data_IF_711530596272
#
_entry.id   IF_711530596272
#
_cell.length_a   1.000
_cell.length_b   1.000
_cell.length_c   1.000
_cell.angle_alpha   90.00
_cell.angle_beta   90.00
_cell.angle_gamma   90.00
#
_symmetry.space_group_name_H-M   'P 1'
#
loop_
_entity.id
_entity.type
_entity.pdbx_description
1 polymer ?
#
# COMPACT_ATOMS: atom_id res chain seq x y z
N UNK A 1 -12.32 -54.78 10.70
CA UNK A 1 -11.91 -55.81 10.59
C UNK A 1 -12.13 -56.10 9.18
N UNK A 2 -11.28 -55.77 8.27
CA UNK A 2 -9.47 -56.03 7.86
C UNK A 2 -9.24 -54.76 6.88
N UNK A 3 -8.49 -53.94 7.70
CA UNK A 3 -7.08 -53.96 7.64
C UNK A 3 -5.92 -54.06 6.22
N UNK A 4 -4.99 -53.52 5.60
CA UNK A 4 -3.98 -53.85 5.56
C UNK A 4 -3.98 -54.48 3.90
N UNK A 5 -3.96 -53.55 3.27
CA UNK A 5 -2.42 -53.70 2.10
C UNK A 5 -1.87 -52.33 1.37
N UNK A 6 -1.09 -51.49 2.07
CA UNK A 6 0.44 -51.50 1.49
C UNK A 6 1.01 -51.36 0.13
N UNK A 7 1.58 -50.16 -0.02
CA UNK A 7 2.90 -49.53 -0.43
C UNK A 7 2.99 -49.60 -1.99
N UNK A 8 3.45 -48.69 -2.55
CA UNK A 8 4.84 -48.16 -3.30
C UNK A 8 4.78 -47.70 -4.51
N UNK A 9 4.97 -46.55 -4.75
CA UNK A 9 6.16 -46.09 -5.72
C UNK A 9 5.97 -44.16 -5.44
N UNK A 10 7.28 -43.99 -4.90
CA UNK A 10 8.46 -43.52 -5.51
C UNK A 10 8.09 -41.87 -6.00
N UNK A 11 8.41 -41.00 -5.35
CA UNK A 11 9.92 -40.36 -5.29
C UNK A 11 9.60 -39.21 -6.56
N UNK A 12 9.78 -37.84 -6.44
CA UNK A 12 9.83 -36.55 -7.01
C UNK A 12 10.34 -35.60 -6.01
N UNK A 13 11.69 -35.76 -6.08
CA UNK A 13 12.46 -34.75 -5.68
C UNK A 13 11.83 -33.41 -6.45
N UNK A 14 11.91 -32.25 -5.63
CA UNK A 14 12.23 -30.76 -6.07
C UNK A 14 13.12 -29.91 -5.08
N UNK A 15 14.38 -30.51 -4.67
CA UNK A 15 15.02 -29.81 -4.26
C UNK A 15 15.37 -28.49 -5.23
N UNK A 16 14.50 -27.60 -4.02
CA UNK A 16 14.74 -26.16 -3.80
C UNK A 16 16.16 -26.21 -3.31
N UNK A 17 17.09 -25.86 -4.07
CA UNK A 17 18.37 -25.38 -3.37
C UNK A 17 18.11 -23.69 -3.01
N UNK A 18 17.66 -23.22 -1.67
CA UNK A 18 18.03 -22.09 -1.23
C UNK A 18 19.18 -22.08 -0.87
N UNK A 19 19.68 -21.42 -2.08
CA UNK A 19 21.61 -20.83 -2.05
C UNK A 19 21.59 -19.42 -1.56
N UNK A 20 21.19 -19.96 0.14
CA UNK A 20 21.77 -19.08 0.80
C UNK A 20 23.35 -18.29 0.69
N UNK A 21 23.38 -17.88 -0.23
CA UNK A 21 24.65 -16.56 0.13
C UNK A 21 24.66 -16.22 0.97
N UNK A 22 25.17 -16.63 2.46
CA UNK A 22 25.94 -15.73 3.61
C UNK A 22 27.22 -14.98 2.90
N UNK A 23 26.60 -14.35 2.53
CA UNK A 23 28.05 -13.02 2.02
C UNK A 23 27.68 -12.25 3.80
N UNK A 24 29.13 -12.89 4.33
CA UNK A 24 30.23 -12.13 5.16
C UNK A 24 30.59 -10.97 4.64
N UNK A 25 30.12 -10.07 4.32
CA UNK A 25 30.51 -8.73 4.45
C UNK A 25 30.54 -8.58 5.93
N UNK A 26 31.97 -8.42 6.04
CA UNK A 26 32.62 -8.08 7.37
C UNK A 26 32.09 -6.58 7.81
N UNK A 27 31.23 -6.19 8.15
CA UNK A 27 30.70 -4.44 8.36
C UNK A 27 31.65 -4.22 8.99
N UNK A 28 32.43 -3.28 8.53
CA UNK A 28 33.20 -2.46 9.34
C UNK A 28 32.52 -1.27 9.36
N UNK A 29 31.52 -1.32 10.19
CA UNK A 29 30.75 -0.73 11.36
C UNK A 29 31.76 0.58 11.48
N UNK A 30 31.34 1.85 11.09
CA UNK A 30 32.37 2.66 12.12
C UNK A 30 32.16 2.75 13.55
N UNK A 31 32.92 2.15 14.24
CA UNK A 31 33.55 2.34 15.87
C UNK A 31 32.59 3.90 15.80
N UNK A 32 31.42 4.02 16.46
CA UNK A 32 30.42 5.43 16.63
C UNK A 32 30.79 6.39 17.70
N UNK A 33 32.15 6.86 17.80
CA UNK A 33 32.73 7.35 18.73
C UNK A 33 32.21 8.67 19.17
N UNK A 34 31.42 8.82 19.87
CA UNK A 34 30.38 9.65 20.55
C UNK A 34 30.93 11.50 20.09
N UNK A 35 30.85 11.95 19.99
CA UNK A 35 31.89 13.51 19.42
C UNK A 35 32.10 13.92 20.79
N UNK A 36 33.13 15.05 21.08
CA UNK A 36 33.40 15.45 21.89
C UNK A 36 32.39 16.51 22.44
N UNK A 37 31.47 17.52 22.13
CA UNK A 37 30.97 18.16 21.63
C UNK A 37 29.80 17.82 23.15
N UNK A 38 29.91 16.30 23.25
CA UNK A 38 28.64 15.34 23.91
C UNK A 38 29.09 14.92 24.81
N UNK A 39 28.90 15.64 25.92
CA UNK A 39 29.21 15.42 27.62
C UNK A 39 28.48 14.13 28.15
N UNK A 40 28.59 12.88 28.56
CA UNK A 40 27.85 11.72 28.52
C UNK A 40 27.55 11.69 30.65
N UNK A 41 27.85 13.19 31.29
CA UNK A 41 27.70 13.10 32.45
C UNK A 41 25.88 12.78 32.83
N UNK A 42 25.64 13.81 33.16
CA UNK A 42 24.37 14.54 32.99
C UNK A 42 23.56 13.87 31.47
N UNK A 43 23.10 12.84 31.06
CA UNK A 43 22.36 12.94 29.88
C UNK A 43 21.20 13.41 29.60
N UNK A 44 20.44 13.85 30.61
CA UNK A 44 19.17 14.59 30.73
C UNK A 44 19.15 15.84 30.25
N UNK A 45 19.95 16.68 30.62
CA UNK A 45 20.54 17.84 30.95
C UNK A 45 21.46 17.58 29.94
N UNK A 46 22.24 17.47 29.24
CA UNK A 46 22.62 17.28 27.65
C UNK A 46 22.40 17.25 26.60
N UNK A 47 21.15 16.22 26.99
CA UNK A 47 20.31 16.35 25.75
C UNK A 47 19.38 17.21 25.30
N UNK A 48 18.52 17.66 26.76
CA UNK A 48 17.96 19.31 26.50
C UNK A 48 18.40 20.29 25.88
N UNK A 49 20.07 20.71 26.71
CA UNK A 49 21.06 21.35 26.13
C UNK A 49 20.98 21.46 24.83
N UNK A 50 21.67 20.21 24.18
CA UNK A 50 21.50 19.69 22.28
C UNK A 50 20.18 20.03 21.64
N UNK A 51 19.23 19.57 21.98
CA UNK A 51 18.02 20.07 21.01
C UNK A 51 17.43 21.61 21.03
N UNK A 52 18.23 22.27 22.04
CA UNK A 52 18.21 24.02 21.35
C UNK A 52 19.31 24.32 21.10
N UNK A 53 20.82 23.60 20.51
CA UNK A 53 21.06 24.46 19.92
C UNK A 53 20.62 25.16 18.67
N UNK A 54 21.85 25.58 17.98
CA UNK A 54 21.54 26.30 16.64
C UNK A 54 21.56 25.20 15.71
N UNK A 55 22.96 24.43 16.14
CA UNK A 55 24.03 24.02 14.94
C UNK A 55 23.10 22.62 14.50
N UNK A 56 22.68 22.02 13.11
CA UNK A 56 21.74 20.76 13.04
C UNK A 56 22.49 19.74 13.44
N UNK A 57 23.47 19.50 13.66
CA UNK A 57 24.55 18.16 14.14
C UNK A 57 23.84 18.11 15.99
N UNK A 58 24.22 18.94 16.55
CA UNK A 58 24.08 19.23 17.97
C UNK A 58 22.47 18.95 18.04
N UNK A 59 21.75 19.46 17.39
CA UNK A 59 20.23 18.64 17.70
C UNK A 59 19.81 17.68 17.11
N UNK A 60 20.45 17.03 16.15
CA UNK A 60 20.46 15.54 15.64
C UNK A 60 21.06 14.50 17.02
N UNK A 61 22.43 15.03 17.39
CA UNK A 61 22.70 14.36 18.85
C UNK A 61 21.61 14.58 19.58
N UNK A 62 21.36 15.43 20.32
CA UNK A 62 20.19 15.86 21.36
C UNK A 62 18.97 14.29 21.11
N UNK A 63 18.59 15.04 19.90
CA UNK A 63 17.31 14.05 19.56
C UNK A 63 17.36 12.33 19.98
N UNK A 64 18.92 12.13 19.00
CA UNK A 64 19.60 10.76 19.21
C UNK A 64 19.32 9.82 20.56
N UNK A 65 20.24 10.95 21.16
CA UNK A 65 20.42 10.37 22.76
C UNK A 65 19.10 10.47 23.80
N UNK A 66 18.03 11.41 23.31
CA UNK A 66 16.87 10.98 23.74
C UNK A 66 16.01 9.98 23.74
N UNK A 67 15.80 9.64 22.45
CA UNK A 67 15.51 7.89 21.88
C UNK A 67 16.37 6.85 22.53
N UNK A 68 17.39 6.85 22.65
CA UNK A 68 18.84 6.20 22.71
C UNK A 68 18.70 5.72 24.10
N UNK A 69 18.46 6.42 25.11
CA UNK A 69 18.22 6.78 26.64
C UNK A 69 16.93 6.69 27.31
N UNK A 70 16.28 6.69 26.50
CA UNK A 70 14.76 6.40 27.10
C UNK A 70 14.02 7.59 27.79
N UNK A 71 14.11 8.80 27.07
CA UNK A 71 13.96 9.93 28.09
C UNK A 71 12.86 10.98 27.56
N UNK A 72 11.99 10.17 27.79
CA UNK A 72 10.20 10.36 27.72
C UNK A 72 10.33 11.63 28.20
N UNK A 73 10.51 12.29 29.10
CA UNK A 73 10.48 13.99 29.79
C UNK A 73 10.89 14.74 28.71
N UNK A 74 11.46 14.51 27.51
CA UNK A 74 11.97 15.20 26.46
C UNK A 74 11.13 14.69 25.39
N UNK A 75 10.08 14.39 25.12
CA UNK A 75 9.27 13.75 23.64
C UNK A 75 8.37 14.99 23.99
N UNK A 76 8.53 16.32 24.90
CA UNK A 76 7.39 17.86 23.84
C UNK A 76 8.47 18.48 23.72
N UNK A 77 9.78 18.25 23.63
CA UNK A 77 10.91 18.86 23.09
C UNK A 77 11.26 18.01 21.44
N UNK A 78 11.11 16.69 21.57
CA UNK A 78 11.32 16.44 19.94
C UNK A 78 10.28 17.26 19.10
N UNK A 79 8.89 17.05 19.61
CA UNK A 79 8.01 17.58 18.73
C UNK A 79 8.25 19.13 18.91
N UNK A 80 8.64 19.86 19.23
CA UNK A 80 8.59 21.37 19.38
C UNK A 80 9.85 21.53 18.01
N UNK A 81 10.86 20.56 18.16
CA UNK A 81 11.69 20.84 17.04
C UNK A 81 11.57 20.13 15.90
N UNK A 82 10.50 19.48 15.61
CA UNK A 82 9.55 19.19 14.50
C UNK A 82 8.67 20.24 13.86
N UNK A 83 7.97 21.11 14.74
CA UNK A 83 7.42 21.99 14.41
C UNK A 83 8.05 22.94 14.55
N UNK A 84 9.20 23.58 14.61
CA UNK A 84 10.52 24.63 14.16
C UNK A 84 10.61 24.94 13.06
N UNK A 85 9.80 26.10 12.55
CA UNK A 85 9.92 26.98 11.02
C UNK A 85 11.81 26.79 11.04
N UNK A 86 12.33 27.14 11.80
CA UNK A 86 13.82 27.04 11.48
C UNK A 86 14.61 26.33 10.90
N UNK A 87 13.65 25.00 11.06
CA UNK A 87 14.41 23.91 10.91
C UNK A 87 13.63 23.60 9.32
N UNK A 88 14.46 24.04 8.28
CA UNK A 88 14.54 24.09 6.91
C UNK A 88 14.77 22.50 6.51
N UNK A 89 14.54 22.36 4.75
CA UNK A 89 14.38 21.85 3.89
C UNK A 89 15.56 20.86 3.99
N UNK A 90 16.70 21.43 4.03
CA UNK A 90 18.51 20.83 3.79
C UNK A 90 18.77 19.34 4.06
N UNK A 91 19.71 19.05 3.73
CA UNK A 91 20.03 17.39 3.82
C UNK A 91 20.19 17.11 5.46
N UNK A 92 20.88 18.49 6.17
CA UNK A 92 21.05 18.26 7.79
C UNK A 92 19.75 18.39 8.47
N UNK A 93 18.79 18.99 7.80
CA UNK A 93 17.87 19.20 8.48
C UNK A 93 17.12 18.34 8.36
N UNK A 94 17.07 17.71 7.16
CA UNK A 94 16.53 16.05 6.62
C UNK A 94 17.18 15.20 7.80
N UNK A 95 18.30 15.14 8.30
CA UNK A 95 18.85 14.36 9.70
C UNK A 95 18.07 14.59 10.92
N UNK A 96 18.24 15.80 10.91
CA UNK A 96 17.48 16.30 12.31
C UNK A 96 16.33 15.70 12.92
N UNK A 97 15.53 15.54 11.34
CA UNK A 97 14.12 15.48 11.41
C UNK A 97 14.13 13.85 11.49
N UNK A 98 14.96 13.11 11.17
CA UNK A 98 14.77 12.01 11.38
C UNK A 98 15.42 11.86 12.42
N UNK A 99 15.97 11.75 13.00
CA UNK A 99 16.67 11.64 14.19
C UNK A 99 15.47 12.13 15.78
N UNK A 100 14.79 13.00 15.35
CA UNK A 100 13.75 13.16 16.50
C UNK A 100 12.38 12.06 15.74
N UNK A 101 12.09 11.70 14.74
CA UNK A 101 11.70 10.82 14.52
C UNK A 101 11.59 9.76 15.02
N UNK A 102 12.66 9.14 14.47
CA UNK A 102 13.03 7.87 14.91
C UNK A 102 12.92 7.85 16.68
N UNK A 103 13.18 8.57 17.24
CA UNK A 103 13.43 8.91 18.87
C UNK A 103 11.86 8.70 19.41
N UNK A 104 10.94 9.90 18.70
CA UNK A 104 10.07 9.58 19.29
C UNK A 104 9.00 8.15 18.84
N UNK A 105 9.46 7.39 17.92
CA UNK A 105 9.21 6.02 17.42
C UNK A 105 9.38 5.09 18.67
N UNK A 106 10.82 5.22 18.70
CA UNK A 106 11.58 4.03 20.37
C UNK A 106 10.96 4.36 21.45
N UNK A 107 10.40 5.59 22.10
CA UNK A 107 9.76 6.40 23.29
C UNK A 107 8.67 6.24 23.03
N UNK A 108 7.99 5.55 21.68
CA UNK A 108 6.62 5.14 21.84
C UNK A 108 5.61 6.45 22.34
N UNK A 109 6.13 7.62 21.74
CA UNK A 109 5.29 8.83 22.40
C UNK A 109 4.18 8.89 21.33
N UNK A 110 3.40 9.69 22.15
CA UNK A 110 1.52 10.25 21.09
C UNK A 110 2.17 11.53 20.85
N UNK A 111 2.11 12.00 19.34
CA UNK A 111 2.23 12.99 18.75
C UNK A 111 1.23 13.80 18.56
N UNK A 112 0.88 14.99 18.50
CA UNK A 112 -0.21 15.89 18.35
C UNK A 112 -0.49 15.79 16.64
N UNK A 113 -1.46 15.79 16.43
CA UNK A 113 -1.96 15.81 15.20
C UNK A 113 -1.66 16.99 13.66
N UNK A 114 -1.40 17.89 14.50
CA UNK A 114 -0.87 19.24 13.91
C UNK A 114 0.84 19.22 13.50
N UNK A 115 1.38 18.58 14.48
CA UNK A 115 2.95 17.99 13.95
C UNK A 115 3.19 17.15 12.92
N UNK A 116 2.27 16.02 13.39
CA UNK A 116 1.89 14.79 12.17
C UNK A 116 1.47 15.51 10.97
N UNK A 117 0.99 16.45 10.50
CA UNK A 117 0.27 17.07 9.44
C UNK A 117 1.68 18.24 8.92
N UNK A 118 2.60 19.01 9.40
CA UNK A 118 3.93 19.07 9.13
C UNK A 118 4.50 18.55 8.52
N UNK A 119 5.07 17.17 8.61
CA UNK A 119 6.08 16.08 8.48
C UNK A 119 6.12 16.39 6.60
N UNK A 120 7.20 16.17 6.37
CA UNK A 120 7.22 16.40 4.44
C UNK A 120 6.72 14.76 4.40
N UNK A 121 6.65 14.60 3.00
CA UNK A 121 6.02 12.76 2.11
C UNK A 121 7.13 12.26 2.55
N UNK A 122 8.65 12.55 2.13
CA UNK A 122 9.69 11.97 2.49
C UNK A 122 9.61 11.15 4.07
N UNK A 123 8.68 11.63 5.15
CA UNK A 123 8.38 10.51 6.12
C UNK A 123 7.07 10.03 6.56
N UNK A 124 6.79 9.52 5.45
CA UNK A 124 5.67 8.77 5.27
C UNK A 124 5.52 7.80 6.73
N UNK A 125 6.18 7.20 6.21
CA UNK A 125 6.35 5.32 7.05
C UNK A 125 6.26 5.80 8.51
N UNK A 126 7.60 6.53 8.83
CA UNK A 126 7.62 7.47 10.00
C UNK A 126 6.30 8.12 11.01
N UNK A 127 5.81 8.40 9.71
CA UNK A 127 4.22 8.95 10.36
C UNK A 127 3.23 7.78 10.18
N UNK A 128 3.10 7.06 9.97
CA UNK A 128 2.00 5.99 9.97
C UNK A 128 2.67 5.08 10.79
N UNK A 129 3.78 4.74 11.56
CA UNK A 129 4.24 4.28 12.67
C UNK A 129 4.07 4.88 13.76
N UNK A 130 3.94 6.18 13.67
CA UNK A 130 3.86 7.27 15.12
C UNK A 130 2.08 7.02 15.08
N UNK A 131 1.30 7.07 14.19
CA UNK A 131 -0.21 7.36 14.47
C UNK A 131 -0.79 6.05 14.56
N UNK A 132 -0.32 4.87 14.36
CA UNK A 132 -0.40 3.30 14.52
C UNK A 132 -0.43 3.20 16.12
N UNK A 133 0.14 4.20 16.76
CA UNK A 133 0.30 3.73 17.93
C UNK A 133 -0.99 4.39 19.07
N UNK A 134 -2.18 5.30 18.04
CA UNK A 134 -3.35 5.53 19.15
C UNK A 134 -4.24 5.84 17.82
N UNK A 135 -4.37 4.27 16.58
CA UNK A 135 -4.88 4.98 15.60
C UNK A 135 -5.74 5.04 15.56
N UNK A 136 -6.94 5.39 17.31
CA UNK A 136 -8.73 6.07 17.50
C UNK A 136 -8.40 7.32 17.28
N UNK A 137 -7.49 7.88 17.77
CA UNK A 137 -7.05 9.36 18.22
C UNK A 137 -6.41 10.13 16.74
N UNK A 138 -6.47 9.69 15.55
CA UNK A 138 -5.74 9.64 14.70
C UNK A 138 -6.60 9.42 13.12
N UNK A 139 -8.19 9.17 13.43
CA UNK A 139 -8.81 8.58 12.47
C UNK A 139 -8.95 9.93 11.30
N UNK A 140 -9.06 11.17 11.74
CA UNK A 140 -8.74 11.74 11.18
C UNK A 140 -7.50 12.04 9.45
N UNK A 141 -6.91 12.04 10.62
CA UNK A 141 -5.53 12.75 9.43
C UNK A 141 -5.29 10.90 8.85
N UNK A 142 -5.90 9.77 9.14
CA UNK A 142 -6.05 8.71 8.54
C UNK A 142 -6.70 8.40 7.42
N UNK A 143 -7.63 8.73 7.79
CA UNK A 143 -8.73 9.31 6.29
C UNK A 143 -8.01 10.79 5.25
N UNK A 144 -7.74 11.23 5.87
CA UNK A 144 -6.68 12.35 4.93
C UNK A 144 -5.71 11.64 4.13
N UNK A 145 -4.66 11.11 4.87
CA UNK A 145 -3.30 10.50 4.40
C UNK A 145 -3.80 9.20 3.24
N UNK A 146 -4.89 8.53 3.48
CA UNK A 146 -5.38 7.49 2.44
C UNK A 146 -6.15 8.58 1.79
N UNK A 147 -6.86 9.00 1.35
CA UNK A 147 -7.36 10.14 0.45
C UNK A 147 -6.88 10.63 -0.02
N UNK A 148 -5.62 11.26 0.02
CA UNK A 148 -4.54 12.38 -0.39
C UNK A 148 -3.32 11.60 -1.13
N UNK A 149 -2.33 11.42 0.37
CA UNK A 149 -1.14 11.36 -0.18
C UNK A 149 -1.01 10.02 -0.56
N UNK A 150 -1.72 9.19 -1.17
CA UNK A 150 -2.06 7.83 -1.48
C UNK A 150 -2.23 7.69 -2.97
N UNK A 151 -2.82 8.19 -3.07
CA UNK A 151 -3.88 8.22 -4.34
C UNK A 151 -3.12 7.99 -5.57
N UNK A 152 -1.99 8.50 -5.91
CA UNK A 152 -1.41 8.59 -7.15
C UNK A 152 -0.40 7.31 -7.07
N UNK A 153 -0.06 6.34 -6.14
CA UNK A 153 0.80 5.12 -6.78
C UNK A 153 0.16 4.37 -7.35
N UNK A 154 1.06 3.85 -8.02
CA UNK A 154 0.41 2.70 -8.68
C UNK A 154 0.86 1.22 -8.44
N UNK A 155 -0.24 0.82 -7.12
CA UNK A 155 -0.61 -0.02 -6.45
C UNK A 155 -0.47 0.25 -5.15
N UNK A 156 -1.15 -1.14 -4.19
CA UNK A 156 -1.10 -1.02 -2.99
C UNK A 156 -0.01 -1.32 -2.52
N UNK A 157 1.02 0.11 -2.10
CA UNK A 157 1.80 0.06 -1.41
C UNK A 157 1.62 -0.39 -0.15
N UNK A 158 2.99 -0.38 1.04
CA UNK A 158 2.29 -1.00 2.59
C UNK A 158 2.00 0.06 2.98
N UNK A 159 1.92 1.45 2.74
CA UNK A 159 1.91 2.69 3.29
C UNK A 159 0.00 2.12 3.30
N UNK A 160 -0.37 2.39 1.50
CA UNK A 160 -1.88 2.11 1.59
C UNK A 160 -2.79 0.87 2.63
N UNK A 161 -1.88 -0.10 2.43
CA UNK A 161 -2.11 -0.98 3.38
C UNK A 161 -2.32 -0.86 4.79
N UNK A 162 -1.36 -0.13 5.52
CA UNK A 162 -0.95 0.14 6.86
C UNK A 162 -2.52 0.86 7.48
N UNK A 163 -2.46 2.03 6.65
CA UNK A 163 -3.59 2.98 6.78
C UNK A 163 -4.75 2.51 6.76
N UNK A 164 -5.02 1.42 6.00
CA UNK A 164 -6.01 0.50 5.25
C UNK A 164 -6.79 -0.38 6.71
N UNK A 165 -5.76 -0.65 7.01
CA UNK A 165 -5.87 -2.13 8.29
C UNK A 165 -6.44 -0.73 9.18
N UNK A 166 -5.40 0.38 9.72
CA UNK A 166 -5.64 1.45 10.72
C UNK A 166 -6.84 1.41 10.72
N UNK A 167 -8.05 1.79 9.74
CA UNK A 167 -8.91 2.45 9.60
C UNK A 167 -10.11 1.60 9.84
N UNK A 168 -9.69 -0.09 9.59
CA UNK A 168 -10.76 -1.15 9.50
C UNK A 168 -10.55 -1.03 11.03
N UNK A 169 -9.42 -1.41 11.81
CA UNK A 169 -9.30 -1.88 13.17
C UNK A 169 -10.27 -1.15 13.77
N UNK A 170 -9.97 -0.03 13.80
CA UNK A 170 -10.95 1.36 14.50
C UNK A 170 -12.52 1.42 14.26
N UNK A 171 -12.65 1.00 12.85
CA UNK A 171 -13.68 1.49 12.11
C UNK A 171 -14.34 2.45 12.07
N UNK A 172 -13.22 3.14 11.75
CA UNK A 172 -13.65 4.15 10.81
C UNK A 172 -14.24 5.11 10.30
N UNK A 173 -15.31 5.84 11.02
CA UNK A 173 -16.61 6.58 10.37
C UNK A 173 -16.08 7.88 9.30
N UNK A 174 -16.70 7.04 7.74
CA UNK A 174 -16.14 7.51 6.39
C UNK A 174 -15.23 6.57 5.86
N UNK A 175 -14.49 5.79 6.58
CA UNK A 175 -13.47 4.89 5.62
C UNK A 175 -14.27 4.32 4.67
N UNK A 176 -15.57 3.75 4.77
CA UNK A 176 -16.47 2.54 3.81
C UNK A 176 -16.50 3.85 2.34
N UNK A 177 -16.99 4.99 2.84
CA UNK A 177 -16.93 6.39 1.78
C UNK A 177 -15.41 6.43 0.95
N UNK A 178 -14.55 6.53 1.41
CA UNK A 178 -13.26 6.50 1.24
C UNK A 178 -12.89 5.18 -0.07
N UNK A 179 -13.21 3.97 0.58
CA UNK A 179 -12.99 2.97 -0.31
C UNK A 179 -13.47 2.80 -1.65
N UNK A 180 -15.12 3.43 -1.54
CA UNK A 180 -15.95 3.67 -2.63
C UNK A 180 -15.55 4.49 -3.13
N UNK A 181 -15.32 5.77 -3.14
CA UNK A 181 -14.93 6.52 -3.96
C UNK A 181 -13.64 6.26 -4.82
N UNK A 182 -12.83 5.59 -4.29
CA UNK A 182 -11.58 5.44 -4.72
C UNK A 182 -12.05 3.61 -5.57
N UNK A 183 -13.20 3.27 -5.42
CA UNK A 183 -13.22 1.92 -6.02
C UNK A 183 -13.57 1.96 -7.52
N UNK A 184 -12.71 1.15 -8.36
CA UNK A 184 -13.55 1.27 -10.14
C UNK A 184 -13.89 -0.16 -10.44
N UNK A 185 -14.79 -0.16 -11.44
CA UNK A 185 -14.62 -1.63 -11.43
C UNK A 185 -14.21 -1.13 -13.46
N UNK A 186 -13.19 -1.99 -13.59
CA UNK A 186 -12.43 -2.43 -14.79
C UNK A 186 -12.93 -3.43 -15.92
N UNK A 187 -13.74 -3.34 -16.38
CA UNK A 187 -14.31 -4.37 -17.40
C UNK A 187 -13.67 -4.56 -18.79
N UNK A 188 -12.92 -6.08 -18.47
CA UNK A 188 -12.26 -6.29 -19.92
C UNK A 188 -13.45 -7.05 -20.85
N UNK A 189 -13.60 -6.84 -22.00
CA UNK A 189 -14.91 -7.85 -22.36
C UNK A 189 -13.95 -7.77 -24.21
N UNK A 190 -13.84 -8.44 -24.62
CA UNK A 190 -13.38 -9.42 -25.46
C UNK A 190 -14.57 -9.83 -26.96
N UNK A 191 -14.63 -8.90 -27.86
CA UNK A 191 -15.72 -8.72 -28.78
C UNK A 191 -15.12 -9.84 -30.06
N UNK A 192 -15.90 -11.37 -30.42
CA UNK A 192 -15.93 -11.79 -31.25
C UNK A 192 -17.22 -11.70 -32.17
N UNK A 193 -16.45 -12.69 -33.19
CA UNK A 193 -18.03 -12.81 -34.66
C UNK A 193 -17.68 -13.89 -34.72
N UNK A 194 -16.98 -14.83 -33.92
CA UNK A 194 -16.96 -16.33 -33.88
C UNK A 194 -17.21 -17.32 -32.59
N UNK A 195 -17.56 -18.06 -32.08
CA UNK A 195 -16.93 -19.11 -31.36
C UNK A 195 -15.61 -19.45 -31.12
N UNK A 196 -15.32 -19.56 -29.90
CA UNK A 196 -13.83 -20.04 -29.28
C UNK A 196 -13.80 -20.16 -27.29
N UNK A 197 -12.98 -21.28 -27.46
CA UNK A 197 -12.65 -21.48 -26.14
C UNK A 197 -11.52 -20.77 -25.59
N UNK A 198 -10.53 -20.54 -26.07
CA UNK A 198 -9.39 -19.52 -25.61
C UNK A 198 -9.57 -18.55 -24.73
N UNK A 199 -8.75 -18.43 -23.36
CA UNK A 199 -8.91 -17.69 -22.18
C UNK A 199 -6.98 -17.26 -22.32
N UNK A 200 -6.55 -16.03 -22.27
CA UNK A 200 -5.18 -15.79 -22.31
C UNK A 200 -5.45 -15.25 -20.85
N UNK A 201 -3.75 -14.84 -20.54
CA UNK A 201 -3.34 -14.26 -19.09
C UNK A 201 -2.05 -13.61 -19.25
N UNK A 202 -2.50 -12.49 -18.77
CA UNK A 202 -1.18 -11.75 -18.87
C UNK A 202 -0.14 -11.63 -17.56
N UNK A 203 0.89 -10.91 -17.58
CA UNK A 203 2.70 -11.30 -16.97
C UNK A 203 3.17 -9.85 -17.24
N UNK A 204 3.55 -8.91 -16.21
CA UNK A 204 4.64 -7.90 -16.54
C UNK A 204 5.08 -7.82 -14.84
N UNK A 205 6.52 -7.64 -14.95
CA UNK A 205 7.56 -7.24 -14.08
C UNK A 205 8.02 -6.23 -13.90
N UNK A 206 8.37 -5.11 -12.48
CA UNK A 206 8.86 -4.15 -12.64
C UNK A 206 10.38 -4.50 -12.31
N UNK A 207 11.35 -4.02 -12.28
CA UNK A 207 12.92 -4.00 -11.59
C UNK A 207 12.53 -2.32 -11.53
N UNK A 208 13.18 -2.30 -10.05
CA UNK A 208 13.42 -1.28 -9.73
C UNK A 208 15.00 -1.26 -8.97
N UNK A 209 15.82 0.09 -9.14
CA UNK A 209 17.70 0.19 -8.54
C UNK A 209 17.74 1.05 -7.31
N UNK A 210 18.36 0.76 -6.37
CA UNK A 210 18.72 1.47 -5.41
C UNK A 210 19.75 2.46 -5.67
N UNK A 211 19.70 3.69 -5.01
CA UNK A 211 21.05 4.16 -4.45
C UNK A 211 21.24 4.58 -3.27
N UNK A 212 22.92 4.69 -3.36
CA UNK A 212 23.45 4.82 -1.94
C UNK A 212 23.90 6.43 -1.64
N UNK A 213 23.19 6.89 -0.52
CA UNK A 213 23.73 8.36 -0.16
C UNK A 213 25.11 8.19 0.57
N UNK A 214 26.02 8.44 0.90
CA UNK A 214 26.62 9.28 1.78
C UNK A 214 26.34 9.80 3.08
N UNK A 215 26.27 9.57 3.98
CA UNK A 215 26.15 10.07 5.71
C UNK A 215 27.21 10.94 6.07
N UNK A 216 27.01 12.17 6.69
CA UNK A 216 27.50 13.23 7.13
C UNK A 216 28.34 12.68 8.35
N UNK A 217 29.73 12.89 8.18
CA UNK A 217 30.75 12.57 9.27
C UNK A 217 30.00 13.53 10.34
N UNK A 218 30.24 12.94 11.78
CA UNK A 218 29.75 13.71 12.76
C UNK A 218 28.51 13.67 13.11
N UNK A 219 26.96 13.22 12.64
CA UNK A 219 26.08 13.12 12.69
C UNK A 219 25.92 11.88 13.20
N UNK A 220 24.97 11.78 14.52
CA UNK A 220 24.80 10.00 14.82
C UNK A 220 23.94 9.26 14.41
N UNK A 221 24.10 7.98 14.84
CA UNK A 221 23.80 6.97 13.64
C UNK A 221 22.10 7.01 13.66
N UNK A 222 21.08 7.36 12.76
CA UNK A 222 19.83 7.79 12.99
C UNK A 222 19.48 6.80 12.25
N UNK A 223 17.94 5.99 12.80
CA UNK A 223 17.17 4.74 12.22
C UNK A 223 16.32 5.39 11.26
N UNK A 224 16.73 4.74 10.00
CA UNK A 224 15.20 4.60 9.20
C UNK A 224 14.35 3.53 9.00
N UNK A 225 12.93 4.05 8.45
CA UNK A 225 12.23 3.03 8.78
C UNK A 225 11.58 2.71 6.87
N UNK A 226 11.02 1.53 7.18
CA UNK A 226 10.91 0.89 5.65
C UNK A 226 9.21 0.06 5.99
N UNK A 227 8.45 0.46 6.01
CA UNK A 227 7.18 -0.30 5.91
C UNK A 227 7.28 -1.54 4.58
N UNK A 228 6.84 -2.35 5.13
CA UNK A 228 6.88 -3.51 4.21
C UNK A 228 5.25 -4.61 4.65
N UNK A 229 4.74 -5.01 3.64
CA UNK A 229 3.73 -6.09 3.61
C UNK A 229 4.22 -7.22 3.96
N UNK A 230 5.43 -7.67 3.97
CA UNK A 230 6.15 -9.20 4.15
C UNK A 230 6.60 -9.15 5.54
N UNK A 231 6.33 -9.85 6.20
CA UNK A 231 7.15 -10.18 7.37
C UNK A 231 8.57 -10.65 7.05
N UNK A 232 9.76 -9.84 7.89
CA UNK A 232 11.07 -10.48 7.95
C UNK A 232 11.60 -10.71 9.19
N UNK A 233 12.68 -11.06 9.67
CA UNK A 233 13.46 -11.36 10.59
C UNK A 233 13.71 -10.00 11.77
N UNK A 234 13.28 -9.56 12.46
CA UNK A 234 13.47 -8.36 13.25
C UNK A 234 12.12 -7.18 13.09
N UNK A 235 11.42 -7.83 12.21
CA UNK A 235 10.22 -6.67 12.12
C UNK A 235 9.21 -6.41 12.93
N UNK A 236 8.50 -5.27 13.17
CA UNK A 236 7.46 -5.47 14.32
C UNK A 236 6.50 -4.82 13.01
N UNK A 237 5.23 -5.19 13.79
CA UNK A 237 3.42 -5.16 13.55
C UNK A 237 3.67 -3.73 13.39
N UNK A 238 2.72 -2.92 12.51
CA UNK A 238 2.72 -1.66 12.34
C UNK A 238 1.00 -1.69 12.72
N UNK A 239 0.56 -1.79 11.66
CA UNK A 239 -1.14 -2.25 11.20
C UNK A 239 -1.35 -3.78 11.10
N UNK A 240 -1.90 -4.61 12.19
CA UNK A 240 -2.68 -5.87 12.48
C UNK A 240 -3.59 -5.28 11.15
N UNK A 241 -3.94 -6.49 11.04
CA UNK A 241 -5.46 -6.37 9.89
C UNK A 241 -5.69 -7.47 8.92
N UNK A 242 -6.32 -7.47 8.13
CA UNK A 242 -6.53 -8.54 6.46
C UNK A 242 -5.19 -8.56 5.89
N UNK A 243 -4.65 -7.49 5.81
CA UNK A 243 -2.91 -7.35 5.28
C UNK A 243 -1.83 -6.86 6.04
N UNK A 244 -1.61 -7.89 7.43
CA UNK A 244 -0.63 -7.41 8.25
C UNK A 244 0.67 -6.18 7.72
N UNK A 245 0.72 -5.09 8.40
CA UNK A 245 1.90 -4.54 7.51
C UNK A 245 3.04 -4.41 8.46
N UNK A 246 4.71 -4.65 8.25
CA UNK A 246 5.70 -4.67 9.72
C UNK A 246 6.60 -3.24 8.85
N UNK A 247 6.93 -2.41 9.71
CA UNK A 247 8.07 -2.24 10.10
C UNK A 247 9.59 -3.07 9.90
N UNK A 248 10.92 -2.27 9.08
CA UNK A 248 11.81 -2.93 10.02
C UNK A 248 12.65 -1.25 9.87
N UNK A 249 13.63 -1.33 11.02
CA UNK A 249 14.17 0.15 11.42
C UNK A 249 15.57 -0.45 11.53
N UNK A 250 16.40 0.37 10.32
CA UNK A 250 17.66 0.36 9.72
C UNK A 250 18.65 1.23 10.25
N UNK A 251 20.01 1.41 10.66
CA UNK A 251 20.85 2.23 11.04
C UNK A 251 21.68 2.54 10.09
N UNK A 252 21.96 2.66 8.89
CA UNK A 252 22.66 3.65 8.00
C UNK A 252 22.63 2.66 6.55
N UNK A 253 23.00 3.74 5.43
CA UNK A 253 23.86 3.09 4.23
C UNK A 253 23.37 1.60 3.07
N UNK A 254 22.34 1.20 3.24
CA UNK A 254 21.61 -0.08 2.96
C UNK A 254 20.63 0.60 2.31
N UNK A 255 21.29 0.94 1.08
CA UNK A 255 19.82 1.63 0.25
C UNK A 255 19.05 -0.05 -0.02
N UNK A 256 17.69 1.01 0.72
CA UNK A 256 17.11 -0.23 0.86
C UNK A 256 15.99 -0.41 -0.58
N UNK A 257 16.05 -1.49 -1.00
CA UNK A 257 15.46 -2.65 -1.96
C UNK A 257 13.90 -1.93 -1.95
N UNK A 258 13.54 -1.09 -2.58
CA UNK A 258 11.70 -0.95 -2.81
C UNK A 258 11.80 -2.23 -2.85
N UNK A 259 10.90 -3.03 -2.49
CA UNK A 259 10.30 -4.26 -2.21
C UNK A 259 9.45 -3.96 -3.49
N UNK A 260 9.32 -4.89 -4.23
CA UNK A 260 8.42 -4.65 -6.03
C UNK A 260 7.70 -5.37 -5.09
N UNK A 261 6.57 -4.09 -5.33
CA UNK A 261 5.01 -3.86 -4.80
C UNK A 261 4.10 -5.36 -5.08
N UNK A 262 3.52 -5.94 -4.53
CA UNK A 262 2.23 -6.55 -5.29
C UNK A 262 1.43 -5.99 -5.88
N UNK A 263 1.85 -5.97 -7.63
CA UNK A 263 0.57 -5.81 -7.98
C UNK A 263 -0.68 -6.27 -8.08
N UNK A 264 -1.17 -6.62 -6.79
CA UNK A 264 -2.52 -6.56 -6.84
C UNK A 264 -3.00 -5.04 -7.46
N UNK A 265 -4.25 -4.96 -8.13
CA UNK A 265 -4.75 -3.20 -8.31
C UNK A 265 -5.52 -3.18 -6.77
N UNK A 266 -5.48 -1.85 -6.13
CA UNK A 266 -5.67 -1.28 -4.91
C UNK A 266 -7.46 -1.56 -4.99
N UNK A 267 -8.24 -2.00 -5.96
CA UNK A 267 -9.89 -2.81 -6.02
C UNK A 267 -10.25 -3.40 -5.75
N UNK A 268 -9.07 -4.33 -5.86
CA UNK A 268 -9.65 -6.34 -5.09
C UNK A 268 -9.61 -5.80 -3.31
N UNK A 269 -8.04 -4.76 -3.00
CA UNK A 269 -8.00 -5.03 -1.78
C UNK A 269 -9.08 -3.83 -1.26
N UNK A 270 -9.77 -2.65 -1.63
CA UNK A 270 -11.12 -2.02 -1.43
C UNK A 270 -12.33 -2.86 -1.51
N UNK A 271 -12.42 -3.55 -2.43
CA UNK A 271 -13.70 -5.11 -2.29
C UNK A 271 -13.72 -5.82 -0.60
N UNK A 272 -12.09 -6.31 -0.80
CA UNK A 272 -11.77 -6.87 0.58
C UNK A 272 -12.12 -6.44 1.72
N UNK A 273 -11.50 -5.10 2.13
CA UNK A 273 -11.93 -4.20 3.03
C UNK A 273 -13.48 -4.07 3.48
N UNK A 274 -13.94 -3.88 2.32
CA UNK A 274 -15.66 -3.67 2.00
C UNK A 274 -15.79 -5.34 3.12
N UNK A 275 -15.64 -5.76 2.05
CA UNK A 275 -16.12 -7.91 2.86
C UNK A 275 -15.90 -7.24 4.09
N UNK A 276 -14.96 -7.26 4.91
CA UNK A 276 -14.29 -7.33 6.13
C UNK A 276 -15.61 -6.35 7.18
N UNK A 277 -15.90 -5.10 6.47
CA UNK A 277 -16.62 -4.11 7.71
C UNK A 277 -18.15 -4.39 7.78
N UNK A 278 -18.79 -5.81 6.68
CA UNK A 278 -19.79 -6.34 6.13
C UNK A 278 -19.87 -7.73 7.15
N UNK A 279 -18.60 -7.99 8.01
CA UNK A 279 -18.49 -8.98 8.44
C UNK A 279 -18.63 -10.47 7.47
N UNK A 280 -18.36 -10.10 5.87
CA UNK A 280 -18.21 -11.20 5.06
C UNK A 280 -17.40 -11.77 4.63
N UNK A 281 -17.01 -12.75 2.92
CA UNK A 281 -16.01 -12.53 2.03
C UNK A 281 -16.23 -11.72 0.84
N UNK A 282 -15.34 -11.40 -0.28
CA UNK A 282 -15.07 -10.62 -1.09
C UNK A 282 -16.15 -11.63 -2.24
N UNK A 283 -15.77 -12.77 -2.23
CA UNK A 283 -16.64 -14.11 -3.00
C UNK A 283 -17.90 -14.01 -2.86
N UNK A 284 -18.47 -13.33 -1.57
CA UNK A 284 -19.85 -13.51 -1.21
C UNK A 284 -20.21 -12.02 -1.63
N UNK A 285 -19.97 -11.27 -1.98
CA UNK A 285 -20.46 -10.23 -2.48
C UNK A 285 -20.37 -9.38 -3.42
N UNK A 286 -19.85 -11.06 -4.47
CA UNK A 286 -20.02 -11.15 -5.68
C UNK A 286 -19.73 -9.58 -6.63
N UNK A 287 -18.57 -9.03 -5.92
CA UNK A 287 -18.28 -8.00 -6.49
C UNK A 287 -17.06 -8.28 -7.39
N UNK A 288 -16.70 -8.36 -8.53
CA UNK A 288 -15.24 -8.18 -9.68
C UNK A 288 -15.11 -7.15 -10.00
N UNK A 289 -14.06 -6.43 -9.74
CA UNK A 289 -13.40 -5.11 -10.25
C UNK A 289 -12.66 -5.37 -11.36
N UNK A 290 -12.38 -6.79 -11.82
CA UNK A 290 -12.25 -6.72 -13.34
C UNK A 290 -13.17 -7.53 -13.98
N UNK A 291 -14.07 -7.63 -14.22
CA UNK A 291 -14.61 -8.73 -14.92
C UNK A 291 -14.55 -8.73 -15.83
N UNK A 292 -13.96 -10.18 -16.80
CA UNK A 292 -13.75 -10.65 -17.78
C UNK A 292 -14.85 -11.24 -18.29
N UNK A 293 -15.42 -10.61 -19.82
CA UNK A 293 -16.41 -11.30 -20.25
C UNK A 293 -15.66 -11.32 -21.55
N UNK A 294 -16.01 -12.41 -22.95
CA UNK A 294 -16.29 -12.76 -23.80
C UNK A 294 -17.71 -12.54 -24.51
N UNK A 295 -18.27 -11.46 -25.47
CA UNK A 295 -18.89 -11.70 -26.16
C UNK A 295 -19.17 -11.62 -27.77
N UNK A 296 -19.98 -12.69 -28.19
CA UNK A 296 -20.43 -12.99 -29.53
C UNK A 296 -21.26 -11.73 -30.41
N UNK A 297 -20.82 -10.82 -31.22
CA UNK A 297 -21.48 -10.37 -31.48
C UNK A 297 -21.44 -10.50 -32.75
N UNK A 298 -22.94 -10.42 -33.09
CA UNK A 298 -23.01 -11.04 -35.04
C UNK A 298 -23.62 -9.59 -35.72
N UNK A 299 -24.08 -8.63 -34.49
CA UNK A 299 -25.16 -7.73 -34.93
C UNK A 299 -24.82 -6.76 -33.76
N UNK A 300 -24.97 -5.11 -34.10
CA UNK A 300 -24.39 -3.98 -33.35
C UNK A 300 -26.13 -3.87 -32.11
N UNK A 301 -27.07 -4.25 -32.31
CA UNK A 301 -27.96 -4.10 -31.20
C UNK A 301 -27.64 -5.43 -30.43
N UNK A 302 -27.41 -6.21 -31.07
CA UNK A 302 -26.91 -7.62 -30.05
C UNK A 302 -25.74 -7.50 -28.85
N UNK A 303 -24.90 -6.32 -29.86
CA UNK A 303 -23.48 -6.41 -28.95
C UNK A 303 -23.86 -5.53 -27.57
N UNK A 304 -24.94 -3.95 -27.85
CA UNK A 304 -25.57 -3.06 -27.12
C UNK A 304 -26.00 -4.27 -25.87
N UNK A 305 -26.73 -4.89 -26.22
CA UNK A 305 -27.77 -6.04 -25.31
C UNK A 305 -26.87 -6.60 -24.11
N UNK A 306 -25.69 -6.91 -24.87
CA UNK A 306 -24.47 -7.72 -23.35
C UNK A 306 -24.10 -6.81 -22.90
N UNK A 307 -23.63 -5.56 -23.24
CA UNK A 307 -22.57 -4.48 -22.28
C UNK A 307 -23.67 -3.93 -21.84
N UNK A 308 -25.04 -3.54 -22.17
CA UNK A 308 -26.00 -3.43 -20.73
C UNK A 308 -26.41 -4.51 -19.54
N UNK A 309 -26.40 -5.57 -20.10
CA UNK A 309 -26.42 -7.04 -19.47
C UNK A 309 -25.04 -6.53 -18.02
N UNK A 310 -24.08 -7.10 -18.77
CA UNK A 310 -22.54 -6.66 -17.81
C UNK A 310 -22.73 -5.49 -17.21
N UNK A 311 -22.80 -4.56 -17.70
CA UNK A 311 -23.46 -3.13 -16.94
C UNK A 311 -24.09 -3.28 -15.66
N UNK A 312 -25.43 -3.96 -15.77
CA UNK A 312 -26.38 -4.11 -14.36
C UNK A 312 -26.09 -5.02 -13.99
N UNK A 313 -25.75 -5.92 -14.39
CA UNK A 313 -25.03 -7.16 -13.24
C UNK A 313 -23.43 -6.14 -12.34
N UNK A 314 -22.99 -4.98 -12.35
CA UNK A 314 -22.06 -4.55 -11.77
C UNK A 314 -23.05 -3.73 -10.95
N UNK A 315 -23.84 -2.55 -11.45
CA UNK A 315 -24.30 -1.94 -10.81
C UNK A 315 -25.35 -2.60 -9.47
N UNK A 316 -25.94 -4.04 -10.03
CA UNK A 316 -26.58 -4.69 -8.84
C UNK A 316 -25.97 -5.11 -7.51
N UNK A 317 -25.15 -5.86 -7.69
CA UNK A 317 -23.63 -6.16 -6.92
C UNK A 317 -23.04 -4.76 -6.11
N UNK A 318 -22.88 -4.03 -7.03
CA UNK A 318 -22.73 -2.67 -6.20
C UNK A 318 -23.88 -1.71 -5.30
N UNK A 319 -25.18 -2.11 -5.81
CA UNK A 319 -26.72 -1.60 -4.88
C UNK A 319 -26.40 -2.49 -3.77
N UNK A 320 -26.29 -3.52 -3.78
CA UNK A 320 -26.79 -4.72 -2.81
C UNK A 320 -25.51 -4.28 -1.74
N UNK A 321 -24.15 -4.11 -2.07
CA UNK A 321 -22.96 -3.42 -1.21
C UNK A 321 -22.88 -2.44 -0.16
N UNK A 322 -23.80 -1.01 -1.11
CA UNK A 322 -24.33 -0.03 -0.77
C UNK A 322 -25.31 0.05 0.40
N UNK A 323 -26.61 -0.90 0.04
CA UNK A 323 -27.54 -1.09 1.16
C UNK A 323 -26.80 -1.73 2.29
N UNK A 324 -25.99 -3.05 2.26
CA UNK A 324 -25.42 -3.34 3.22
C UNK A 324 -24.11 -2.16 4.30
N UNK A 325 -23.83 -1.59 3.53
CA UNK A 325 -23.11 -0.34 4.73
C UNK A 325 -23.94 0.42 5.16
N UNK A 326 -24.84 0.65 4.73
CA UNK A 326 -26.35 1.53 4.99
C UNK A 326 -26.75 0.88 6.01
N UNK A 327 -27.28 -0.48 6.31
CA UNK A 327 -28.50 -1.10 7.13
C UNK A 327 -27.20 -1.21 8.30
N UNK A 328 -25.42 -1.66 8.49
CA UNK A 328 -24.38 -1.39 9.07
C UNK A 328 -24.20 -0.59 9.71
N UNK A 329 -24.26 0.96 9.11
CA UNK A 329 -24.31 2.55 9.78
C UNK A 329 -23.06 2.81 9.31
N UNK A 330 -21.76 1.79 8.04
CA UNK A 330 -20.61 2.53 7.67
C UNK A 330 -20.79 3.46 7.02
N UNK A 331 -21.94 3.62 6.21
CA UNK A 331 -22.17 5.16 5.68
C UNK A 331 -23.44 5.90 6.00
N UNK A 332 -24.32 6.80 5.38
CA UNK A 332 -25.37 7.45 5.47
C UNK A 332 -26.02 7.65 4.48
N UNK A 333 -27.20 7.69 4.32
CA UNK A 333 -27.68 7.44 3.08
C UNK A 333 -27.74 8.67 2.07
N UNK A 334 -27.45 9.78 2.47
CA UNK A 334 -26.67 11.36 1.73
C UNK A 334 -25.24 10.68 0.87
N UNK A 335 -24.23 9.78 1.45
CA UNK A 335 -23.34 9.42 1.74
C UNK A 335 -23.34 8.34 0.06
N UNK A 336 -24.24 7.57 0.52
CA UNK A 336 -24.81 6.69 -0.11
C UNK A 336 -25.17 7.00 -1.73
N UNK A 337 -25.95 7.98 -1.65
CA UNK A 337 -26.58 8.45 -3.35
C UNK A 337 -25.63 9.49 -3.78
N UNK A 338 -24.35 9.94 -3.37
CA UNK A 338 -23.41 10.86 -3.68
C UNK A 338 -22.39 9.64 -4.30
N UNK A 339 -22.06 8.47 -3.90
CA UNK A 339 -21.09 7.06 -4.33
C UNK A 339 -21.82 6.49 -5.78
N UNK A 340 -21.94 6.84 -6.55
CA UNK A 340 -22.22 5.68 -7.48
C UNK A 340 -21.13 4.94 -8.65
N UNK A 341 -21.04 3.87 -8.70
CA UNK A 341 -19.95 2.85 -9.25
C UNK A 341 -19.32 3.70 -10.43
N UNK A 342 -17.56 3.58 -10.60
CA UNK A 342 -16.96 4.13 -11.39
C UNK A 342 -16.92 3.08 -12.61
N UNK A 343 -17.51 2.89 -13.68
CA UNK A 343 -16.92 1.62 -14.45
C UNK A 343 -16.51 2.26 -16.02
N UNK A 344 -15.51 1.33 -16.21
CA UNK A 344 -14.66 1.39 -17.26
C UNK A 344 -14.88 -0.02 -18.36
N UNK A 345 -15.59 0.02 -19.39
CA UNK A 345 -15.38 -0.93 -20.28
C UNK A 345 -14.05 -0.75 -21.23
N UNK A 346 -13.67 -2.15 -20.96
CA UNK A 346 -12.38 -1.69 -22.67
C UNK A 346 -12.75 -3.11 -23.11
N UNK A 347 -13.31 -2.58 -24.42
CA UNK A 347 -13.26 -3.62 -25.66
C UNK A 347 -12.07 -3.81 -26.70
N UNK A 348 -12.00 -5.16 -26.36
CA UNK A 348 -10.60 -5.56 -26.99
C UNK A 348 -11.43 -6.04 -28.32
N UNK A 349 -11.49 -5.54 -29.71
CA UNK A 349 -12.36 -5.58 -30.54
C UNK A 349 -11.38 -7.11 -31.37
N UNK A 350 -11.60 -7.93 -31.50
CA UNK A 350 -10.99 -9.23 -32.33
C UNK A 350 -12.19 -10.21 -32.98
N UNK A 351 -12.97 -9.39 -33.14
CA UNK A 351 -13.46 -9.78 -34.38
C UNK A 351 -12.56 -10.25 -35.84
N UNK A 352 -12.98 -11.20 -36.64
CA UNK A 352 -12.75 -11.24 -38.23
C UNK A 352 -13.01 -10.78 -38.54
N UNK A 353 -14.66 -10.23 -38.86
CA UNK A 353 -15.25 -8.85 -39.94
C UNK A 353 -15.79 -8.16 -39.19
N UNK A 354 -15.43 -7.19 -38.90
CA UNK A 354 -15.76 -5.71 -38.47
C UNK A 354 -16.94 -4.88 -39.01
N UNK A 355 -18.05 -5.97 -39.60
CA UNK A 355 -19.14 -5.74 -40.24
C UNK A 355 -20.13 -4.50 -39.98
N UNK A 356 -19.94 -3.77 -38.53
CA UNK A 356 -20.44 -3.23 -37.96
C UNK A 356 -19.81 -2.36 -36.80
N UNK A 357 -20.02 -0.88 -36.80
CA UNK A 357 -19.44 -0.32 -35.87
C UNK A 357 -19.28 -0.64 -34.00
N UNK A 358 -18.65 -0.72 -32.98
CA UNK A 358 -18.92 -1.88 -31.95
C UNK A 358 -19.04 0.19 -31.04
N UNK A 359 -20.49 0.12 -30.27
CA UNK A 359 -21.08 0.86 -29.08
C UNK A 359 -19.85 2.02 -28.60
N UNK A 360 -19.74 2.98 -29.09
CA UNK A 360 -18.68 3.83 -28.34
C UNK A 360 -19.14 4.85 -27.30
N UNK A 361 -20.56 4.66 -26.72
CA UNK A 361 -21.23 5.12 -25.90
C UNK A 361 -22.07 4.49 -24.89
N UNK A 362 -21.76 4.29 -23.63
CA UNK A 362 -23.17 3.40 -23.22
C UNK A 362 -22.91 5.02 -21.62
N UNK A 363 -24.64 5.17 -21.38
CA UNK A 363 -24.97 6.34 -20.17
C UNK A 363 -23.95 5.74 -18.81
N UNK A 364 -22.82 6.36 -17.98
CA UNK A 364 -22.77 5.89 -16.72
C UNK A 364 -21.64 4.94 -16.99
N UNK A 365 -20.94 4.47 -18.22
CA UNK A 365 -19.92 3.77 -18.63
C UNK A 365 -19.06 4.49 -19.44
N UNK A 366 -17.65 4.40 -19.17
CA UNK A 366 -16.55 4.86 -19.82
C UNK A 366 -16.33 3.51 -20.98
N UNK A 367 -16.28 4.08 -22.05
CA UNK A 367 -15.92 2.95 -23.11
C UNK A 367 -14.69 3.09 -24.16
N UNK A 368 -12.96 2.30 -23.91
CA UNK A 368 -12.05 2.39 -24.63
C UNK A 368 -12.31 1.15 -25.33
N UNK A 369 -11.59 1.19 -26.85
CA UNK A 369 -11.98 0.43 -27.45
C UNK A 369 -10.57 0.36 -28.01
N UNK A 370 -9.65 -1.59 -28.16
CA UNK A 370 -8.51 -1.70 -28.51
C UNK A 370 -8.51 -2.27 -29.70
N UNK A 371 -8.26 -2.19 -30.49
CA UNK A 371 -8.42 -2.87 -31.79
C UNK A 371 -6.99 -3.97 -31.78
N UNK A 372 -7.53 -5.20 -31.43
CA UNK A 372 -6.09 -5.86 -31.22
C UNK A 372 -6.36 -7.06 -33.03
N UNK A 373 -4.99 -6.59 -33.50
CA UNK A 373 -5.18 -7.41 -34.77
C UNK A 373 -5.20 -8.97 -34.13
N UNK A 374 -6.22 -9.28 -34.71
CA UNK A 374 -6.22 -11.16 -34.24
C UNK A 374 -4.73 -12.09 -34.20
N UNK A 375 -3.87 -12.34 -33.31
CA UNK A 375 -2.68 -12.95 -33.68
C UNK A 375 -3.64 -14.24 -34.59
N UNK A 376 -2.93 -14.47 -35.71
CA UNK A 376 -2.97 -15.11 -36.61
C UNK A 376 -3.29 -16.87 -35.76
N UNK A 377 -3.95 -17.37 -35.67
CA UNK A 377 -3.60 -18.65 -35.16
C UNK A 377 -3.20 -19.56 -36.08
N UNK A 378 -1.89 -20.08 -35.65
CA UNK A 378 -1.03 -20.32 -36.68
C UNK A 378 -2.40 -21.57 -36.38
N UNK A 379 -2.15 -22.11 -37.87
CA UNK A 379 -2.73 -22.90 -38.56
C UNK A 379 -2.28 -24.77 -38.01
N UNK A 380 -3.73 -25.10 -37.40
CA UNK A 380 -3.77 -26.20 -36.78
C UNK A 380 -4.37 -27.16 -37.48
N UNK A 381 -3.05 -27.14 -38.99
CA UNK A 381 -3.45 -28.26 -39.87
C UNK A 381 -2.06 -29.01 -39.73
N UNK A 382 -2.55 -30.58 -39.24
CA UNK A 382 -1.76 -31.62 -39.98
C UNK A 382 -1.11 -32.02 -38.52
N UNK A 383 -1.59 -32.97 -37.71
CA UNK A 383 -1.22 -34.32 -37.21
C UNK A 383 -2.37 -35.31 -36.98
#
# INVERSE_FOLDING_TARGET
MRKLLILATLLWLAAVTASGQESQVESDAPKSETPSFVRLGDLGGEAARLLKSQASRERAWGAYLVGRHGLKELAPALIELLADPSLGDGWEEGIVRQAALDSLIRLKAVVPTDALRLLPPISADEKIILMSRAAEEYVAVLLETFDTDLAGQSGPDARWLAVGNLLAETKAQGFAASLLRGLKFEAEITVLDFETDLNYGYGGGCGGGCGSGGWPEDFPPVGFYVLSAYASRGAVVVAPGKYPVYYVRTERGVGGCGYGGISKIRDFHRVEYLADLLYTTADLLKLDVRPSHTIICKEARQCRGELVRVRREIEQAYAALIGGLVEKSFLDASEAAALPPDITFTLHDERQKKTFPLPERLKGVKIVIEDREAEAVPDAEQQ
#
